data_IF_053436378684
#
_entry.id   IF_053436378684
#
_cell.length_a   1.000
_cell.length_b   1.000
_cell.length_c   1.000
_cell.angle_alpha   90.00
_cell.angle_beta   90.00
_cell.angle_gamma   90.00
#
_symmetry.space_group_name_H-M   'P 1'
#
loop_
_entity.id
_entity.type
_entity.pdbx_description
1 polymer ?
#
# COMPACT_ATOMS: atom_id res chain seq x y z
N UNK A 1 5.65 7.32 3.03
CA UNK A 1 5.83 5.98 2.89
C UNK A 1 5.74 5.58 1.13
N UNK A 2 6.06 5.63 0.39
CA UNK A 2 5.66 5.63 -0.82
C UNK A 2 5.11 3.91 -1.38
N UNK A 3 4.47 3.70 -2.60
CA UNK A 3 3.68 2.78 -2.54
C UNK A 3 5.13 2.06 -3.41
N UNK A 4 6.45 2.03 -3.84
CA UNK A 4 6.90 1.55 -4.10
C UNK A 4 7.97 1.00 -2.79
N UNK A 5 8.09 1.63 -1.89
CA UNK A 5 8.24 1.32 -0.74
C UNK A 5 7.91 0.03 -0.06
N UNK A 6 6.49 0.47 -0.09
CA UNK A 6 5.63 -0.90 -0.25
C UNK A 6 5.76 -2.14 -0.34
N UNK A 7 5.66 -1.83 -1.83
CA UNK A 7 6.20 -2.81 -2.68
C UNK A 7 7.19 -3.70 -2.53
N UNK A 8 8.34 -3.00 -2.24
CA UNK A 8 9.93 -3.15 -1.84
C UNK A 8 9.69 -4.49 -0.22
N UNK A 9 8.96 -3.83 0.45
CA UNK A 9 9.01 -4.68 1.64
C UNK A 9 7.75 -5.92 1.96
N UNK A 10 7.00 -6.06 0.94
CA UNK A 10 6.69 -7.39 0.53
C UNK A 10 6.73 -7.96 -0.22
N UNK A 11 7.61 -7.67 -1.33
CA UNK A 11 8.71 -8.22 -2.55
C UNK A 11 7.45 -8.71 -4.06
N UNK A 12 6.57 -7.69 -3.74
CA UNK A 12 5.70 -7.64 -4.80
C UNK A 12 6.12 -6.77 -6.12
N UNK A 13 5.30 -6.94 -6.60
CA UNK A 13 5.12 -5.83 -7.82
C UNK A 13 4.20 -4.47 -7.36
N UNK A 14 5.02 -3.10 -7.94
CA UNK A 14 4.20 -1.76 -7.34
C UNK A 14 2.61 -1.41 -7.94
N UNK A 15 2.63 -2.37 -9.20
CA UNK A 15 1.27 -2.33 -10.17
C UNK A 15 -0.04 -2.65 -8.70
N UNK A 16 0.23 -4.28 -7.88
CA UNK A 16 -0.37 -4.61 -7.05
C UNK A 16 -0.51 -3.89 -5.95
N UNK A 17 0.22 -2.54 -5.39
CA UNK A 17 -0.05 -1.86 -4.11
C UNK A 17 -0.91 -0.89 -5.11
N UNK A 18 -0.71 -0.26 -6.07
CA UNK A 18 -2.19 0.48 -6.98
C UNK A 18 -3.26 0.32 -6.88
N UNK A 19 -2.71 -1.35 -7.10
CA UNK A 19 -4.74 -2.03 -7.39
C UNK A 19 -5.27 -2.69 -6.56
N UNK A 20 -4.56 -2.03 -5.20
CA UNK A 20 -5.14 -2.21 -3.57
C UNK A 20 -5.44 -1.23 -3.10
N UNK A 21 -4.63 -0.16 -3.90
CA UNK A 21 -4.76 1.85 -3.56
C UNK A 21 -6.28 2.15 -4.14
N UNK A 22 -6.66 1.33 -5.24
CA UNK A 22 -7.73 1.53 -6.45
C UNK A 22 -9.06 0.72 -5.75
N UNK A 23 -8.72 -0.34 -5.36
CA UNK A 23 -9.73 -0.69 -4.55
C UNK A 23 -10.29 -0.39 -2.92
N UNK A 24 -9.76 -0.09 -2.44
CA UNK A 24 -9.70 0.77 -1.46
C UNK A 24 -10.32 2.03 -1.08
N UNK A 25 -10.16 2.79 -2.69
CA UNK A 25 -10.32 3.67 -2.92
C UNK A 25 -12.09 3.65 -3.90
N UNK A 26 -12.02 3.01 -4.51
CA UNK A 26 -13.69 2.48 -5.02
C UNK A 26 -13.93 2.07 -3.98
N UNK A 27 -14.14 1.21 -3.30
CA UNK A 27 -14.79 -0.20 -2.65
C UNK A 27 -15.34 0.70 -1.01
N UNK A 28 -14.26 1.14 -0.50
CA UNK A 28 -14.29 1.32 0.95
C UNK A 28 -14.33 3.21 1.33
N UNK A 29 -14.01 4.12 -0.37
CA UNK A 29 -13.91 5.52 -0.21
C UNK A 29 -12.72 6.08 0.53
N UNK A 30 -11.65 5.22 0.61
CA UNK A 30 -10.39 5.33 1.08
C UNK A 30 -9.14 6.63 0.14
N UNK A 31 -9.19 7.75 0.73
CA UNK A 31 -8.48 8.60 0.26
C UNK A 31 -7.10 8.17 0.37
N UNK A 32 -6.14 8.96 -0.49
CA UNK A 32 -4.57 8.51 -0.39
C UNK A 32 -3.98 10.04 -0.70
N UNK A 33 -2.66 10.12 0.63
CA UNK A 33 -2.44 11.63 0.31
C UNK A 33 -1.00 11.37 -0.77
N UNK A 34 -1.03 12.39 -1.67
CA UNK A 34 -0.26 13.08 -2.48
C UNK A 34 0.83 14.11 -1.75
N UNK A 35 1.75 13.96 -2.27
CA UNK A 35 2.71 15.13 -2.20
C UNK A 35 3.16 15.98 -4.10
N UNK A 36 2.15 16.78 -4.76
CA UNK A 36 2.11 17.21 -5.87
C UNK A 36 1.77 15.89 -6.76
N UNK A 37 2.47 15.06 -7.68
CA UNK A 37 1.92 14.50 -8.40
C UNK A 37 2.34 12.72 -7.62
N UNK A 38 3.25 13.02 -6.62
CA UNK A 38 3.62 11.72 -6.16
C UNK A 38 2.93 10.97 -5.26
N UNK A 39 2.26 10.23 -4.89
CA UNK A 39 1.95 9.18 -3.39
C UNK A 39 2.78 9.42 -2.43
N UNK A 40 2.59 10.22 -1.50
CA UNK A 40 3.41 10.27 -0.06
C UNK A 40 2.43 9.41 1.43
N UNK A 41 2.31 8.33 1.48
CA UNK A 41 1.19 7.63 2.15
C UNK A 41 1.48 8.22 3.25
N UNK A 42 0.12 8.24 4.32
CA UNK A 42 0.44 8.07 5.80
C UNK A 42 0.35 6.80 6.09
N UNK A 43 1.23 7.01 7.54
CA UNK A 43 1.83 5.82 8.24
C UNK A 43 -0.66 4.98 8.37
N UNK A 44 -1.43 5.13 8.56
CA UNK A 44 -2.22 4.90 8.48
C UNK A 44 -3.05 3.93 7.30
N UNK A 45 -2.27 5.28 6.09
CA UNK A 45 -2.81 4.60 4.83
C UNK A 45 -1.89 3.68 4.36
N UNK A 46 -0.54 3.31 4.93
CA UNK A 46 0.56 2.09 4.95
C UNK A 46 -0.28 0.96 5.51
N UNK A 47 -0.81 1.18 6.58
CA UNK A 47 -1.56 -0.12 7.59
C UNK A 47 -3.05 -0.38 6.67
N UNK A 48 -3.43 0.65 6.44
CA UNK A 48 -4.95 -0.02 5.48
C UNK A 48 -4.65 -0.96 4.50
N UNK A 49 -3.36 -0.72 3.47
CA UNK A 49 -2.97 -1.04 2.46
C UNK A 49 -2.16 -2.44 2.90
N UNK A 50 -1.31 -2.51 3.69
CA UNK A 50 -1.05 -4.17 4.45
C UNK A 50 -1.89 -5.10 5.47
N UNK A 51 -2.69 -4.21 5.92
CA UNK A 51 -4.35 -5.41 6.18
C UNK A 51 -4.37 -5.66 5.11
N UNK A 52 -5.20 -5.26 4.14
CA UNK A 52 -5.63 -5.58 2.59
C UNK A 52 -4.22 -6.38 1.92
N UNK A 53 -3.51 -6.27 1.70
CA UNK A 53 -2.16 -7.47 1.53
C UNK A 53 -2.34 -8.79 2.30
N UNK A 54 -2.51 -8.57 3.85
CA UNK A 54 -2.36 -9.91 4.91
C UNK A 54 -3.87 -10.39 4.59
N UNK A 55 -4.55 -9.57 4.28
CA UNK A 55 -6.03 -10.36 3.67
C UNK A 55 -6.21 -11.35 2.21
N UNK A 56 -5.46 -10.45 1.94
CA UNK A 56 -4.76 -11.73 0.10
C UNK A 56 -3.91 -12.38 0.33
N UNK A 57 -3.49 -12.61 1.61
CA UNK A 57 -2.34 -13.89 1.80
C UNK A 57 -1.02 -13.43 1.34
N UNK A 58 -0.46 -12.13 1.13
CA UNK A 58 0.88 -11.93 1.19
C UNK A 58 1.35 -11.69 2.73
N UNK A 59 2.76 -11.87 2.44
CA UNK A 59 3.23 -11.78 3.73
C UNK A 59 4.63 -10.85 3.05
N UNK A 60 5.17 -9.81 4.29
CA UNK A 60 6.08 -9.34 4.07
C UNK A 60 7.52 -10.19 4.30
N UNK A 61 8.12 -9.95 2.83
CA UNK A 61 9.67 -10.35 2.74
C UNK A 61 10.62 -9.78 3.93
N UNK A 62 10.56 -8.43 4.32
CA UNK A 62 11.30 -7.28 4.92
C UNK A 62 10.92 -7.16 6.13
N UNK A 63 11.21 -7.23 7.36
CA UNK A 63 10.61 -7.17 8.37
C UNK A 63 12.00 -6.34 9.01
N UNK A 64 11.67 -5.01 9.46
CA UNK A 64 13.14 -4.19 10.12
C UNK A 64 12.87 -5.06 11.55
N UNK A 65 14.41 -5.61 12.08
CA UNK A 65 14.51 -5.40 13.93
C UNK A 65 14.23 -4.10 14.16
#
# INVERSE_FOLDING_TARGET
MRPFDLARKYGVNEILIYTIMRYLQTTHGVTFTKRGRRYALTTEEVELIEEELKRRGYKPVWVPN
#
